data_IF_321392317532
#
_entry.id   IF_321392317532
#
_cell.length_a   1.000
_cell.length_b   1.000
_cell.length_c   1.000
_cell.angle_alpha   90.00
_cell.angle_beta   90.00
_cell.angle_gamma   90.00
#
_symmetry.space_group_name_H-M   'P 1'
#
loop_
_entity.id
_entity.type
_entity.pdbx_description
1 polymer ?
#
# COMPACT_ATOMS: atom_id res chain seq x y z
N UNK A 1 -14.71 -9.04 -13.27
CA UNK A 1 -14.88 -7.89 -12.94
C UNK A 1 -13.71 -7.64 -11.60
N UNK A 2 -13.02 -7.12 -12.15
CA UNK A 2 -11.51 -7.07 -11.43
C UNK A 2 -11.41 -6.22 -9.98
N UNK A 3 -10.81 -7.15 -8.77
CA UNK A 3 -10.98 -6.28 -7.29
C UNK A 3 -9.84 -5.37 -6.90
N UNK A 4 -10.63 -4.18 -6.24
CA UNK A 4 -9.66 -2.89 -5.97
C UNK A 4 -9.07 -3.55 -4.65
N UNK A 5 -8.32 -3.75 -4.94
CA UNK A 5 -7.11 -4.06 -4.01
C UNK A 5 -5.75 -3.15 -3.42
N UNK A 6 -5.67 -2.76 -2.11
CA UNK A 6 -4.31 -2.05 -1.81
C UNK A 6 -3.21 -2.68 -1.69
N UNK A 7 -2.44 -2.03 -2.33
CA UNK A 7 -0.98 -2.13 -2.14
C UNK A 7 0.09 -1.95 -1.47
N UNK A 8 -0.02 -2.69 0.01
CA UNK A 8 1.29 -2.59 0.83
C UNK A 8 2.72 -3.29 0.31
N UNK A 9 3.97 -2.33 0.10
CA UNK A 9 5.43 -2.44 0.19
C UNK A 9 6.23 -1.88 0.41
N UNK A 10 7.08 -2.27 0.58
CA UNK A 10 8.46 -1.54 0.96
C UNK A 10 9.20 -0.86 -0.56
N UNK A 11 8.80 0.44 -0.49
CA UNK A 11 8.83 0.97 -1.36
C UNK A 11 10.29 1.37 -2.07
N UNK A 12 11.57 1.67 -1.28
CA UNK A 12 12.73 1.39 -2.04
C UNK A 12 13.21 0.36 -2.44
N UNK A 13 13.44 -1.05 -2.02
CA UNK A 13 13.58 -2.20 -2.93
C UNK A 13 13.15 -3.10 -3.68
N UNK A 14 11.48 -2.78 -3.16
CA UNK A 14 10.55 -3.46 -3.97
C UNK A 14 10.10 -3.04 -5.14
N UNK A 15 10.25 -1.67 -4.98
CA UNK A 15 9.07 -0.81 -6.31
C UNK A 15 9.26 -1.80 -7.66
N UNK A 16 10.09 -2.12 -8.01
CA UNK A 16 10.02 -2.59 -9.31
C UNK A 16 9.98 -3.97 -9.35
N UNK A 17 9.74 -4.38 -8.12
CA UNK A 17 9.24 -6.04 -8.50
C UNK A 17 7.51 -5.92 -8.23
N UNK A 18 6.79 -4.35 -7.27
CA UNK A 18 5.60 -4.30 -7.43
C UNK A 18 5.35 -3.79 -8.71
N UNK A 19 6.11 -3.35 -9.58
CA UNK A 19 5.89 -2.52 -10.89
C UNK A 19 5.83 -3.88 -11.85
N UNK A 20 6.03 -4.74 -11.76
CA UNK A 20 5.84 -6.37 -12.48
C UNK A 20 4.82 -6.38 -12.09
N UNK A 21 4.48 -6.86 -10.94
CA UNK A 21 3.16 -7.46 -10.61
C UNK A 21 1.88 -6.78 -11.25
N UNK A 22 1.75 -5.02 -10.88
CA UNK A 22 0.95 -4.62 -11.66
C UNK A 22 0.68 -4.31 -13.37
N UNK A 23 1.65 -4.92 -13.41
CA UNK A 23 1.87 -5.25 -15.14
C UNK A 23 0.98 -6.69 -15.86
N UNK A 24 0.77 -7.12 -14.68
CA UNK A 24 -0.17 -8.68 -14.73
C UNK A 24 -1.23 -8.78 -15.36
N UNK A 25 -1.86 -7.56 -14.98
CA UNK A 25 -3.44 -7.24 -15.82
C UNK A 25 -3.91 -7.69 -14.70
N UNK A 26 -3.90 -8.68 -13.87
CA UNK A 26 -4.88 -9.52 -13.15
C UNK A 26 -5.41 -8.94 -12.10
N UNK A 27 -5.25 -7.03 -11.95
CA UNK A 27 -5.79 -6.33 -10.99
C UNK A 27 -5.89 -4.97 -11.18
N UNK A 28 -7.15 -4.53 -11.43
CA UNK A 28 -7.01 -3.00 -12.12
C UNK A 28 -6.25 -2.28 -11.16
N UNK A 29 -5.53 -1.22 -11.94
CA UNK A 29 -5.31 0.22 -12.19
C UNK A 29 -5.43 1.13 -10.52
N UNK A 30 -4.22 0.20 -9.51
CA UNK A 30 -3.89 1.04 -8.70
C UNK A 30 -2.90 2.06 -8.96
N UNK A 31 -2.95 3.53 -9.24
CA UNK A 31 -1.51 4.31 -9.81
C UNK A 31 -1.16 4.28 -7.89
N UNK A 32 0.22 4.22 -8.22
CA UNK A 32 0.89 4.21 -6.87
C UNK A 32 0.51 5.91 -6.63
N UNK A 33 0.77 6.06 -5.18
CA UNK A 33 1.51 7.32 -5.19
C UNK A 33 3.14 7.08 -5.85
N UNK A 34 3.01 9.15 -6.44
CA UNK A 34 4.07 9.35 -7.62
C UNK A 34 5.14 9.26 -6.26
N UNK A 35 6.48 8.86 -6.22
CA UNK A 35 7.82 8.80 -6.00
C UNK A 35 7.58 10.42 -5.14
N UNK A 36 7.12 11.35 -5.85
CA UNK A 36 7.45 12.75 -5.14
C UNK A 36 5.90 12.78 -4.15
N UNK A 37 4.80 12.53 -4.18
CA UNK A 37 3.49 11.60 -3.49
C UNK A 37 4.49 11.15 -1.92
N UNK A 38 4.92 10.46 -2.00
CA UNK A 38 5.94 9.86 -0.87
C UNK A 38 6.55 10.63 -0.06
N UNK A 39 7.48 11.62 -0.77
CA UNK A 39 8.22 12.29 -0.29
C UNK A 39 7.58 13.26 0.49
N UNK A 40 6.80 13.93 -0.36
CA UNK A 40 5.65 14.99 0.41
C UNK A 40 5.05 14.13 1.86
N UNK A 41 4.30 13.37 1.57
CA UNK A 41 3.76 12.77 2.73
C UNK A 41 4.77 12.39 3.89
N UNK A 42 5.62 11.73 4.03
CA UNK A 42 6.53 11.89 4.90
C UNK A 42 7.37 12.62 5.63
N UNK A 43 7.64 13.73 4.90
CA UNK A 43 7.76 14.96 5.41
C UNK A 43 7.14 15.89 5.90
N UNK A 44 5.29 15.19 5.78
CA UNK A 44 4.06 15.88 6.84
C UNK A 44 3.65 15.55 7.93
N UNK A 45 4.74 14.73 8.21
CA UNK A 45 4.28 14.15 9.76
C UNK A 45 3.54 12.91 10.14
N UNK A 46 3.45 12.20 10.91
CA UNK A 46 2.57 10.56 11.19
C UNK A 46 1.11 10.83 10.95
N UNK A 47 0.87 11.44 11.41
CA UNK A 47 -0.99 12.38 11.34
C UNK A 47 -1.23 12.19 9.56
N UNK A 48 -0.69 12.98 8.74
CA UNK A 48 -0.85 13.09 7.39
C UNK A 48 -0.46 11.62 6.69
N UNK A 49 0.55 10.99 7.11
CA UNK A 49 1.00 9.47 6.43
C UNK A 49 -0.17 8.75 6.77
N UNK A 50 -0.89 8.73 7.93
CA UNK A 50 -1.96 7.92 8.26
C UNK A 50 -3.44 8.22 7.78
N UNK A 51 -3.98 9.33 7.35
CA UNK A 51 -4.88 9.92 6.57
C UNK A 51 -4.54 9.56 4.88
N UNK A 52 -3.78 9.91 4.51
CA UNK A 52 -2.86 9.34 3.49
C UNK A 52 -3.42 8.12 2.89
N UNK A 53 -2.94 7.09 3.79
CA UNK A 53 -2.93 5.41 4.12
C UNK A 53 -4.96 4.87 3.90
N UNK A 54 -5.42 6.01 4.81
CA UNK A 54 -6.59 5.63 5.23
C UNK A 54 -7.19 6.49 3.54
N UNK A 55 -6.74 7.20 3.17
CA UNK A 55 -7.70 7.63 1.66
C UNK A 55 -7.19 6.77 0.81
N UNK A 56 -6.46 5.97 0.49
CA UNK A 56 -5.89 4.76 -0.17
C UNK A 56 -6.77 3.91 0.03
N UNK A 57 -7.05 3.48 0.96
CA UNK A 57 -7.94 2.28 1.57
C UNK A 57 -9.10 2.85 1.25
N UNK A 58 -9.90 3.49 0.92
CA UNK A 58 -11.41 3.88 0.86
C UNK A 58 -11.54 3.32 -0.74
N UNK A 59 -13.01 2.62 -0.52
CA UNK A 59 -12.92 2.43 -2.00
C UNK A 59 -12.06 0.89 -2.39
N UNK A 60 -11.27 0.26 -1.38
CA UNK A 60 -11.00 -0.79 -1.68
C UNK A 60 -11.45 -2.40 -0.95
N UNK A 61 -11.20 -3.40 -0.98
CA UNK A 61 -11.91 -4.45 -0.98
C UNK A 61 -10.94 -5.67 -0.38
N UNK A 62 -9.70 -5.54 -0.58
CA UNK A 62 -8.82 -6.34 -0.38
C UNK A 62 -7.32 -6.00 0.00
N UNK A 63 -6.65 -5.98 0.84
CA UNK A 63 -5.23 -5.38 1.12
C UNK A 63 -3.94 -6.73 0.65
N UNK A 64 -3.09 -6.14 -0.30
CA UNK A 64 -2.41 -7.30 -0.82
C UNK A 64 -0.83 -6.85 -0.08
N UNK A 65 0.07 -7.41 0.79
CA UNK A 65 0.87 -7.17 1.23
C UNK A 65 2.00 -7.84 0.12
N UNK A 66 3.16 -7.11 -0.24
CA UNK A 66 4.17 -7.59 -1.10
C UNK A 66 5.37 -7.07 0.10
N UNK A 67 6.09 -8.60 0.08
CA UNK A 67 6.70 -9.04 1.07
C UNK A 67 8.17 -9.46 0.89
N UNK A 68 8.98 -8.70 0.67
CA UNK A 68 10.61 -8.38 0.37
C UNK A 68 10.86 -9.01 1.86
N UNK A 69 12.20 -9.32 1.70
CA UNK A 69 13.98 -9.14 2.41
C UNK A 69 13.51 -8.56 3.46
N UNK A 70 12.95 -6.36 3.35
CA UNK A 70 13.32 -5.77 4.34
C UNK A 70 12.04 -5.25 4.63
N UNK A 71 10.90 -5.94 4.53
CA UNK A 71 8.95 -5.37 4.69
C UNK A 71 8.71 -5.93 6.52
N UNK A 72 9.61 -6.75 6.75
CA UNK A 72 9.28 -7.02 8.31
C UNK A 72 9.33 -5.91 9.22
N UNK A 73 8.45 -5.77 10.23
CA UNK A 73 8.90 -5.25 11.63
C UNK A 73 9.01 -3.38 10.75
N UNK A 74 7.93 -3.13 10.12
CA UNK A 74 8.06 -1.44 9.72
C UNK A 74 6.69 -0.89 10.06
N UNK A 75 7.06 0.47 10.57
CA UNK A 75 5.87 1.14 11.40
C UNK A 75 4.37 1.70 10.50
N UNK A 76 4.61 1.54 8.96
CA UNK A 76 3.78 2.00 8.33
C UNK A 76 2.75 0.62 7.65
N UNK A 77 3.32 -0.33 7.80
CA UNK A 77 3.54 -1.80 7.23
C UNK A 77 2.47 -2.34 8.42
N UNK A 78 2.75 -2.32 9.35
CA UNK A 78 2.36 -2.84 10.63
C UNK A 78 0.40 -1.99 10.84
N UNK A 79 0.78 -0.49 10.66
CA UNK A 79 -0.04 0.34 10.17
C UNK A 79 -0.95 -0.23 9.56
N UNK A 80 -0.81 -0.46 8.08
CA UNK A 80 -1.35 -1.01 6.92
C UNK A 80 -2.35 -2.48 7.24
N UNK A 81 -1.76 -3.22 7.85
CA UNK A 81 -2.07 -4.50 8.49
C UNK A 81 -3.35 -4.53 9.78
N UNK A 82 -3.05 -3.91 10.31
CA UNK A 82 -4.05 -3.24 11.49
C UNK A 82 -5.37 -2.37 11.52
N UNK A 83 -4.90 -1.77 9.92
CA UNK A 83 -6.00 -1.17 9.08
C UNK A 83 -6.67 -1.72 8.77
N UNK A 84 -6.10 -2.69 7.48
CA UNK A 84 -6.60 -3.64 6.61
C UNK A 84 -7.54 -4.78 7.89
N UNK A 85 -7.07 -5.02 8.60
CA UNK A 85 -7.70 -6.11 9.70
C UNK A 85 -9.28 -5.35 10.54
N UNK A 86 -8.97 -4.09 10.89
CA UNK A 86 -9.82 -3.61 11.51
C UNK A 86 -10.98 -3.22 10.47
N UNK A 87 -10.59 -2.84 9.11
CA UNK A 87 -11.97 -2.74 7.83
C UNK A 87 -12.63 -4.11 7.27
N UNK A 88 -11.96 -5.28 7.54
CA UNK A 88 -12.72 -6.75 7.26
C UNK A 88 -11.69 -6.77 5.59
N UNK A 89 -10.88 -6.17 5.53
CA UNK A 89 -10.26 -6.43 4.21
C UNK A 89 -8.93 -7.38 4.08
N UNK A 90 -9.43 -8.42 5.14
CA UNK A 90 -8.79 -9.72 4.86
C UNK A 90 -9.85 -10.57 4.62
N UNK A 91 -9.23 -12.00 4.14
CA UNK A 91 -10.09 -13.08 4.30
C UNK A 91 -10.70 -14.03 5.12
#
# INVERSE_FOLDING_TARGET
MARKCFYSFHYVPDNWRVSKIRNIGAVEGNRPALDNDWETVTGGGDKKIKDWIAGQMKWRTCTVILVGSNTADRKWINHEIKESWNKGMGC
#
